data_IF_593723724845
#
_entry.id   IF_593723724845
#
_cell.length_a   1.000
_cell.length_b   1.000
_cell.length_c   1.000
_cell.angle_alpha   90.00
_cell.angle_beta   90.00
_cell.angle_gamma   90.00
#
_symmetry.space_group_name_H-M   'P 1'
#
loop_
_entity.id
_entity.type
_entity.pdbx_description
1 polymer ?
#
# COMPACT_ATOMS: atom_id res chain seq x y z
N UNK A 1 29.33 34.83 65.05
CA UNK A 1 29.07 35.21 63.00
C UNK A 1 29.67 34.32 62.38
N UNK A 2 30.89 34.09 61.98
CA UNK A 2 31.59 33.76 60.91
C UNK A 2 31.01 31.56 61.11
N UNK A 3 31.17 31.23 62.17
CA UNK A 3 30.64 29.75 62.54
C UNK A 3 29.43 29.55 62.26
N UNK A 4 27.98 30.33 62.51
CA UNK A 4 27.02 29.99 61.92
C UNK A 4 26.39 29.95 60.61
N UNK A 5 27.40 31.28 59.72
CA UNK A 5 27.57 30.99 58.46
C UNK A 5 28.04 29.59 57.56
N UNK A 6 28.95 28.89 58.38
CA UNK A 6 29.44 28.11 57.95
C UNK A 6 28.44 26.58 57.90
N UNK A 7 27.74 26.62 59.17
CA UNK A 7 26.77 26.12 59.55
C UNK A 7 25.67 25.63 58.65
N UNK A 8 24.93 26.86 58.62
CA UNK A 8 24.07 27.14 57.47
C UNK A 8 24.42 26.72 56.18
N UNK A 9 25.34 27.07 55.62
CA UNK A 9 26.36 26.33 53.76
C UNK A 9 26.44 24.95 54.31
N UNK A 10 26.50 24.33 55.29
CA UNK A 10 26.79 22.83 55.17
C UNK A 10 25.33 22.32 55.46
N UNK A 11 24.26 22.87 56.22
CA UNK A 11 22.81 22.73 55.95
C UNK A 11 22.22 22.52 54.36
N UNK A 12 22.48 23.74 53.85
CA UNK A 12 22.27 23.88 52.58
C UNK A 12 22.79 22.40 51.59
N UNK A 13 24.03 22.48 51.72
CA UNK A 13 24.74 21.45 50.98
C UNK A 13 23.75 20.21 51.22
N UNK A 14 23.76 19.99 52.84
CA UNK A 14 23.35 18.58 53.31
C UNK A 14 21.59 18.64 52.29
N UNK A 15 20.79 19.51 52.41
CA UNK A 15 19.53 19.89 51.49
C UNK A 15 19.56 19.23 50.01
N UNK A 16 20.86 20.16 49.53
CA UNK A 16 21.00 19.85 48.05
C UNK A 16 21.08 18.69 47.59
N UNK A 17 22.31 17.78 48.58
CA UNK A 17 22.25 16.17 47.87
C UNK A 17 21.34 15.31 48.38
N UNK A 18 20.55 15.61 49.31
CA UNK A 18 19.38 15.19 49.75
C UNK A 18 18.15 15.12 48.43
N UNK A 19 18.14 16.44 48.16
CA UNK A 19 17.24 16.87 47.05
C UNK A 19 17.59 15.98 45.47
N UNK A 20 18.96 16.25 44.94
CA UNK A 20 19.61 15.19 44.35
C UNK A 20 19.45 13.50 44.83
N UNK A 21 19.69 13.13 45.75
CA UNK A 21 19.36 12.01 45.99
C UNK A 21 17.55 11.53 46.09
N UNK A 22 16.49 12.22 46.37
CA UNK A 22 15.04 12.12 46.13
C UNK A 22 15.14 11.95 44.45
N UNK A 23 15.40 13.26 44.02
CA UNK A 23 14.89 13.40 42.11
C UNK A 23 15.32 12.37 41.28
N UNK A 24 16.78 11.33 42.17
CA UNK A 24 17.29 10.44 40.77
C UNK A 24 16.69 9.15 41.47
N UNK A 25 15.56 9.15 42.44
CA UNK A 25 14.73 7.97 43.05
C UNK A 25 13.66 8.13 42.42
N UNK A 26 13.35 9.21 42.40
CA UNK A 26 12.09 9.26 41.60
C UNK A 26 12.59 9.25 39.70
N UNK A 27 13.52 9.50 39.16
CA UNK A 27 13.55 8.79 38.06
C UNK A 27 14.27 7.40 37.81
N UNK A 28 14.40 6.62 38.66
CA UNK A 28 14.28 5.48 38.86
C UNK A 28 13.13 4.81 38.92
N UNK A 29 11.91 5.05 39.96
CA UNK A 29 10.96 4.73 39.76
C UNK A 29 9.85 4.84 38.92
N UNK A 30 10.07 6.23 38.20
CA UNK A 30 9.31 6.45 36.74
C UNK A 30 9.93 5.70 35.48
N UNK A 31 11.11 5.51 35.23
CA UNK A 31 11.93 4.30 34.16
C UNK A 31 11.13 2.95 34.65
N UNK A 32 11.33 2.94 35.56
CA UNK A 32 10.83 0.69 36.15
C UNK A 32 9.24 0.93 35.91
N UNK A 33 8.48 1.99 36.18
CA UNK A 33 7.07 1.79 35.67
C UNK A 33 6.79 1.85 34.13
N UNK A 34 7.45 2.67 33.59
CA UNK A 34 7.56 2.78 32.22
C UNK A 34 7.86 1.60 31.20
N UNK A 35 8.87 0.84 31.94
CA UNK A 35 9.56 -0.50 31.36
C UNK A 35 8.43 -1.68 31.88
N UNK A 36 7.85 -1.99 32.91
CA UNK A 36 6.87 -2.75 33.53
C UNK A 36 5.36 -2.52 32.00
N UNK A 37 5.14 -1.21 32.29
CA UNK A 37 3.92 -1.35 31.03
C UNK A 37 4.16 -1.32 29.82
N UNK A 38 5.49 -1.09 29.48
CA UNK A 38 6.14 -1.64 27.60
C UNK A 38 6.15 -3.35 28.21
N UNK A 39 6.70 -3.77 28.64
CA UNK A 39 6.82 -5.33 28.73
C UNK A 39 5.46 -5.93 28.95
N UNK A 40 4.30 -5.54 29.64
CA UNK A 40 3.20 -5.65 29.45
C UNK A 40 1.92 -5.32 28.27
N UNK A 41 2.33 -4.40 27.47
CA UNK A 41 1.73 -4.05 26.04
C UNK A 41 2.63 -5.22 25.28
N UNK A 42 3.93 -5.46 25.28
CA UNK A 42 4.42 -6.23 24.47
C UNK A 42 4.03 -8.08 24.86
N UNK A 43 3.73 -8.31 26.02
CA UNK A 43 3.35 -9.62 26.28
C UNK A 43 1.70 -9.96 25.73
N UNK A 44 0.91 -8.72 25.81
CA UNK A 44 -0.73 -8.71 25.43
C UNK A 44 -0.47 -8.83 24.02
N UNK A 45 0.14 -7.98 23.15
CA UNK A 45 0.84 -8.16 21.91
C UNK A 45 0.67 -9.21 21.50
N UNK A 46 1.97 -10.02 22.18
CA UNK A 46 1.99 -11.72 21.88
C UNK A 46 1.25 -12.10 22.30
N UNK A 47 0.33 -12.44 23.12
CA UNK A 47 -0.94 -13.16 23.42
C UNK A 47 -2.16 -13.02 21.93
N UNK A 48 -2.24 -11.68 21.64
CA UNK A 48 -3.09 -11.31 20.84
C UNK A 48 -2.40 -12.12 19.01
N UNK A 49 -0.70 -11.95 18.92
CA UNK A 49 -0.58 -12.49 18.03
C UNK A 49 -0.52 -14.38 17.86
N UNK A 50 -0.03 -14.46 19.00
CA UNK A 50 -0.32 -16.23 19.07
C UNK A 50 -1.74 -16.50 19.02
N UNK A 51 -2.76 -16.16 19.39
CA UNK A 51 -4.53 -16.27 19.04
C UNK A 51 -4.85 -16.26 17.72
N UNK A 52 -4.15 -14.92 16.84
CA UNK A 52 -4.26 -14.45 15.44
C UNK A 52 -3.85 -15.65 14.71
N UNK A 53 -2.34 -16.02 15.22
CA UNK A 53 -1.74 -16.90 14.51
C UNK A 53 -2.45 -18.71 14.77
N UNK A 54 -3.03 -18.80 15.70
CA UNK A 54 -3.76 -20.40 16.37
C UNK A 54 -5.03 -20.46 15.18
N UNK A 55 -5.44 -19.46 15.17
CA UNK A 55 -6.76 -19.03 14.10
C UNK A 55 -6.55 -19.34 12.85
N UNK A 56 -5.71 -18.43 12.21
CA UNK A 56 -5.15 -18.65 11.37
C UNK A 56 -4.68 -20.33 10.85
N UNK A 57 -3.86 -20.80 11.39
CA UNK A 57 -3.65 -22.12 11.30
C UNK A 57 -4.66 -23.40 11.21
N UNK A 58 -5.80 -23.26 12.58
CA UNK A 58 -7.51 -23.74 11.93
C UNK A 58 -8.23 -23.50 11.44
N UNK A 59 -7.92 -22.06 10.76
CA UNK A 59 -8.94 -22.33 9.46
C UNK A 59 -7.87 -22.57 8.33
N UNK A 60 -6.89 -22.60 8.40
CA UNK A 60 -6.17 -23.20 7.20
C UNK A 60 -6.71 -24.64 6.92
N UNK A 61 -6.30 -25.94 8.42
CA UNK A 61 -6.47 -27.12 8.18
C UNK A 61 -7.75 -27.62 8.29
N UNK A 62 -9.01 -26.84 8.36
CA UNK A 62 -10.47 -26.42 8.09
C UNK A 62 -10.57 -26.52 6.26
N UNK A 63 -9.75 -25.83 5.87
CA UNK A 63 -10.04 -25.80 4.22
C UNK A 63 -8.92 -27.36 3.37
N UNK A 64 -8.58 -27.56 4.35
CA UNK A 64 -7.86 -28.98 3.51
C UNK A 64 -9.14 -30.36 3.85
N UNK A 65 -9.81 -29.79 5.12
CA UNK A 65 -10.58 -31.26 5.09
C UNK A 65 -12.21 -31.15 4.49
N UNK A 66 -12.43 -30.51 3.13
CA UNK A 66 -13.30 -30.49 2.54
C UNK A 66 -13.42 -31.34 1.34
N UNK A 67 -13.20 -32.33 1.26
CA UNK A 67 -12.99 -33.19 0.46
C UNK A 67 -14.71 -33.45 -0.44
N UNK A 68 -14.98 -32.96 -1.48
CA UNK A 68 -15.77 -33.42 -2.34
C UNK A 68 -17.66 -32.95 -2.32
N UNK A 69 -16.99 -31.57 -3.33
CA UNK A 69 -18.00 -30.65 -4.21
C UNK A 69 -18.02 -30.43 -5.62
N UNK A 70 -16.63 -30.42 -6.01
CA UNK A 70 -16.35 -29.80 -7.11
C UNK A 70 -14.93 -30.85 -7.75
N UNK A 71 -15.12 -31.62 -9.32
CA UNK A 71 -13.69 -31.88 -9.19
C UNK A 71 -12.35 -31.10 -9.60
N UNK A 72 -11.46 -31.34 -9.63
CA UNK A 72 -10.47 -30.43 -9.03
C UNK A 72 -10.45 -29.77 -11.24
N UNK A 73 -11.01 -30.72 -11.57
CA UNK A 73 -10.83 -29.59 -13.41
C UNK A 73 -11.86 -28.84 -13.41
N UNK A 74 -12.67 -28.99 -12.31
CA UNK A 74 -14.30 -27.83 -12.50
C UNK A 74 -13.60 -27.00 -12.11
N UNK A 75 -12.97 -26.67 -10.75
CA UNK A 75 -12.62 -25.94 -9.74
C UNK A 75 -11.53 -24.90 -10.64
N UNK A 76 -10.83 -25.58 -11.38
CA UNK A 76 -9.39 -25.18 -12.25
C UNK A 76 -10.34 -24.05 -12.80
N UNK A 77 -10.91 -24.48 -14.07
CA UNK A 77 -11.98 -24.15 -15.12
C UNK A 77 -12.59 -22.77 -14.37
N UNK A 78 -13.43 -22.69 -13.29
CA UNK A 78 -13.97 -21.93 -12.74
C UNK A 78 -12.70 -20.60 -12.43
N UNK A 79 -12.27 -20.98 -11.36
CA UNK A 79 -11.29 -20.07 -11.08
C UNK A 79 -10.73 -19.68 -12.53
N UNK A 80 -10.23 -20.00 -13.89
CA UNK A 80 -9.82 -19.39 -14.59
C UNK A 80 -11.13 -18.29 -15.31
N UNK A 81 -12.31 -18.66 -15.34
CA UNK A 81 -13.35 -17.73 -15.60
C UNK A 81 -13.67 -16.57 -14.81
N UNK A 82 -13.70 -16.91 -13.15
CA UNK A 82 -13.80 -15.86 -12.54
C UNK A 82 -12.59 -14.67 -12.75
N UNK A 83 -11.20 -15.08 -12.77
CA UNK A 83 -10.28 -14.45 -13.09
C UNK A 83 -10.22 -13.48 -14.81
N UNK A 84 -10.73 -14.56 -15.41
CA UNK A 84 -10.70 -13.58 -16.83
C UNK A 84 -11.77 -12.65 -17.00
N UNK A 85 -13.21 -12.96 -15.96
CA UNK A 85 -14.39 -11.96 -15.77
C UNK A 85 -13.50 -10.48 -15.20
N UNK A 86 -12.95 -10.98 -14.08
CA UNK A 86 -12.47 -10.17 -12.96
C UNK A 86 -11.30 -9.11 -13.72
N UNK A 87 -10.50 -9.77 -14.68
CA UNK A 87 -10.02 -9.09 -15.67
C UNK A 87 -10.78 -7.87 -16.78
N UNK A 88 -11.80 -8.57 -17.12
CA UNK A 88 -12.14 -7.30 -17.92
C UNK A 88 -13.09 -6.71 -17.42
N UNK A 89 -13.53 -6.56 -16.28
CA UNK A 89 -14.12 -5.71 -15.42
C UNK A 89 -13.26 -4.90 -15.30
N UNK A 90 -12.43 -5.30 -14.69
CA UNK A 90 -11.31 -4.27 -14.23
C UNK A 90 -10.71 -3.23 -15.29
N UNK A 91 -10.96 -3.53 -16.52
CA UNK A 91 -10.20 -3.16 -17.41
C UNK A 91 -11.84 -2.19 -18.13
N UNK A 92 -12.73 -2.39 -18.12
CA UNK A 92 -13.97 -1.64 -18.23
C UNK A 92 -13.77 -0.30 -17.45
N UNK A 93 -13.94 -0.68 -15.81
CA UNK A 93 -13.65 0.25 -14.78
C UNK A 93 -12.76 0.88 -14.90
N UNK A 94 -11.21 1.14 -15.81
CA UNK A 94 -9.97 2.05 -16.19
C UNK A 94 -11.05 2.65 -17.59
N UNK A 95 -11.16 1.96 -18.53
CA UNK A 95 -11.60 2.62 -19.56
C UNK A 95 -13.09 4.09 -18.79
N UNK A 96 -13.73 3.24 -18.32
CA UNK A 96 -15.41 4.28 -17.25
C UNK A 96 -14.36 5.25 -16.66
N UNK A 97 -13.63 5.13 -16.15
CA UNK A 97 -12.99 6.09 -15.36
C UNK A 97 -12.16 6.81 -15.69
N UNK A 98 -11.28 6.55 -17.26
CA UNK A 98 -10.55 6.92 -18.04
C UNK A 98 -11.24 8.10 -18.59
N UNK A 99 -13.07 7.71 -18.93
CA UNK A 99 -14.21 8.73 -20.05
C UNK A 99 -15.03 9.45 -19.27
N UNK A 100 -14.83 9.21 -17.72
CA UNK A 100 -15.44 10.07 -16.80
C UNK A 100 -14.17 11.30 -16.24
N UNK A 101 -12.98 10.73 -16.57
CA UNK A 101 -11.96 11.50 -16.35
C UNK A 101 -12.30 13.04 -17.18
N UNK A 102 -12.40 12.70 -18.68
CA UNK A 102 -12.19 13.31 -19.89
C UNK A 102 -13.51 14.23 -19.72
N UNK A 103 -14.50 13.12 -19.26
CA UNK A 103 -15.52 14.13 -19.34
C UNK A 103 -15.87 15.64 -18.34
N UNK A 104 -15.06 15.09 -17.10
CA UNK A 104 -15.12 16.06 -15.86
C UNK A 104 -13.73 17.22 -16.34
N UNK A 105 -12.68 16.90 -17.55
CA UNK A 105 -11.85 17.45 -17.80
C UNK A 105 -12.39 19.11 -18.62
N UNK A 106 -13.14 18.34 -19.36
CA UNK A 106 -13.58 19.21 -20.35
C UNK A 106 -14.66 20.09 -19.81
N UNK A 107 -15.16 19.58 -18.44
CA UNK A 107 -16.51 20.24 -17.67
C UNK A 107 -15.81 22.00 -16.96
N UNK A 108 -14.52 21.55 -16.33
CA UNK A 108 -13.55 22.13 -15.40
C UNK A 108 -12.77 23.35 -16.34
N UNK A 109 -11.87 22.59 -17.27
CA UNK A 109 -11.09 23.57 -17.95
C UNK A 109 -11.93 24.38 -18.34
N UNK A 110 -11.99 25.74 -18.62
CA UNK A 110 -12.63 26.47 -19.57
C UNK A 110 -12.28 26.33 -20.74
N UNK A 111 -12.59 26.80 -22.21
CA UNK A 111 -12.27 26.55 -23.39
C UNK A 111 -11.69 27.68 -23.70
N UNK A 112 -10.54 27.75 -24.17
CA UNK A 112 -9.85 29.08 -24.94
C UNK A 112 -11.43 29.33 -25.80
N UNK A 113 -11.01 30.72 -25.95
CA UNK A 113 -12.05 31.61 -27.18
C UNK A 113 -11.26 30.90 -28.41
N UNK A 114 -11.98 30.70 -29.51
CA UNK A 114 -11.21 29.53 -30.91
C UNK A 114 -10.43 30.77 -31.81
N UNK A 115 -10.75 32.23 -31.88
CA UNK A 115 -10.11 33.14 -32.75
C UNK A 115 -9.13 34.02 -31.40
N UNK A 116 -8.07 33.47 -31.02
CA UNK A 116 -6.94 34.18 -29.92
C UNK A 116 -5.94 35.55 -31.02
N UNK A 117 -6.15 35.42 -32.23
CA UNK A 117 -5.47 36.33 -32.84
C UNK A 117 -6.37 37.44 -33.15
N UNK A 118 -7.41 37.74 -33.26
CA UNK A 118 -8.35 38.48 -33.52
C UNK A 118 -8.98 39.40 -31.66
N UNK A 119 -8.72 38.64 -30.61
CA UNK A 119 -9.04 39.23 -29.35
C UNK A 119 -8.64 40.24 -29.26
N UNK A 120 -9.54 41.87 -28.64
CA UNK A 120 -8.94 42.84 -28.23
C UNK A 120 -7.70 43.00 -26.93
N UNK A 121 -6.81 43.68 -27.32
CA UNK A 121 -6.03 43.21 -26.23
C UNK A 121 -6.14 43.84 -24.35
N UNK A 122 -7.15 44.22 -24.41
CA UNK A 122 -7.75 44.96 -23.20
C UNK A 122 -8.91 43.44 -22.50
N UNK A 123 -9.28 42.54 -23.42
CA UNK A 123 -9.95 41.32 -23.00
C UNK A 123 -9.27 40.49 -22.93
N UNK A 124 -8.02 40.24 -24.20
CA UNK A 124 -7.40 39.43 -23.13
C UNK A 124 -6.08 39.81 -22.11
N UNK A 125 -5.98 40.83 -21.93
CA UNK A 125 -5.50 40.96 -20.17
C UNK A 125 -6.75 40.23 -19.39
N UNK A 126 -7.41 40.55 -19.49
CA UNK A 126 -8.35 39.96 -18.31
C UNK A 126 -9.12 38.84 -18.24
N UNK A 127 -9.00 38.03 -19.14
CA UNK A 127 -8.46 36.76 -19.66
C UNK A 127 -7.64 36.03 -18.68
N UNK A 128 -6.45 36.48 -19.19
CA UNK A 128 -4.91 36.44 -18.32
C UNK A 128 -5.08 36.59 -16.74
N UNK A 129 -5.52 37.86 -16.35
CA UNK A 129 -6.03 37.77 -14.78
C UNK A 129 -6.98 36.58 -14.36
N UNK A 130 -7.43 36.37 -14.92
CA UNK A 130 -8.72 35.23 -14.47
C UNK A 130 -7.78 33.85 -14.71
N UNK A 131 -7.41 33.69 -15.65
CA UNK A 131 -6.46 32.22 -15.32
C UNK A 131 -5.24 32.09 -14.55
N UNK A 132 -5.02 33.40 -14.14
CA UNK A 132 -3.76 33.51 -13.50
C UNK A 132 -4.39 33.47 -12.02
N UNK A 133 -5.14 33.46 -11.59
CA UNK A 133 -5.78 33.53 -10.85
C UNK A 133 -6.64 32.31 -10.07
N UNK A 134 -6.85 31.33 -11.17
CA UNK A 134 -7.45 30.37 -11.29
C UNK A 134 -6.33 29.42 -10.90
N UNK A 135 -5.31 29.65 -11.29
CA UNK A 135 -4.19 28.42 -11.64
C UNK A 135 -3.74 28.58 -10.00
N UNK A 136 -3.60 29.70 -9.21
CA UNK A 136 -3.35 30.08 -7.83
C UNK A 136 -4.19 29.10 -7.09
N UNK A 137 -5.36 29.38 -7.05
CA UNK A 137 -6.24 28.33 -6.56
C UNK A 137 -6.30 27.14 -6.51
N UNK A 138 -6.28 26.59 -8.09
CA UNK A 138 -5.80 25.22 -8.20
C UNK A 138 -4.53 24.82 -7.26
N UNK A 139 -3.44 25.36 -7.69
CA UNK A 139 -2.38 25.14 -7.08
C UNK A 139 -2.28 24.70 -5.44
N UNK A 140 -3.04 25.93 -4.69
CA UNK A 140 -3.65 25.25 -3.31
C UNK A 140 -4.13 24.50 -2.93
N UNK A 141 -5.30 24.37 -3.81
CA UNK A 141 -6.29 22.72 -4.09
C UNK A 141 -5.18 21.60 -3.93
N UNK A 142 -4.41 21.54 -4.99
CA UNK A 142 -3.63 20.53 -5.47
C UNK A 142 -2.77 19.86 -4.03
N UNK A 143 -2.43 21.16 -3.40
CA UNK A 143 -1.60 21.31 -2.04
C UNK A 143 -1.79 20.31 -0.80
N UNK A 144 -3.16 20.76 -1.27
CA UNK A 144 -3.98 20.42 0.13
C UNK A 144 -4.46 18.69 0.00
N UNK A 145 -5.02 18.68 -1.50
CA UNK A 145 -5.24 16.99 -1.84
C UNK A 145 -4.17 15.76 -1.88
N UNK A 146 -2.94 16.99 -1.63
CA UNK A 146 -1.75 16.00 -2.43
C UNK A 146 -1.11 15.86 -0.51
N UNK A 147 -0.83 16.46 0.62
CA UNK A 147 -0.82 16.62 2.24
C UNK A 147 -2.04 15.48 2.28
N UNK A 148 -3.32 15.12 2.13
CA UNK A 148 -4.46 14.20 2.57
C UNK A 148 -3.95 13.02 1.79
N UNK A 149 -3.86 12.87 0.42
CA UNK A 149 -3.24 11.46 -0.41
C UNK A 149 -2.06 11.37 0.89
N UNK A 150 -1.34 11.64 0.86
CA UNK A 150 0.38 11.70 1.91
C UNK A 150 -0.14 10.73 3.33
N UNK A 151 -1.14 11.70 3.79
CA UNK A 151 -1.29 11.50 5.52
C UNK A 151 -2.10 9.72 4.96
N UNK A 152 -2.51 9.86 4.07
CA UNK A 152 -3.66 8.43 4.26
C UNK A 152 -2.43 7.19 3.41
N UNK A 153 -1.87 7.53 2.67
CA UNK A 153 -0.74 6.89 2.57
C UNK A 153 0.33 6.59 3.55
N UNK A 154 0.67 7.19 4.36
CA UNK A 154 1.12 6.54 6.02
C UNK A 154 0.22 5.79 6.49
N UNK A 155 -0.97 6.05 6.74
CA UNK A 155 -2.05 5.70 7.66
C UNK A 155 -2.19 4.30 7.49
N UNK A 156 -2.26 3.62 6.00
CA UNK A 156 -2.25 2.61 4.92
C UNK A 156 -1.14 1.61 5.47
N UNK A 157 0.23 2.40 5.37
CA UNK A 157 1.54 1.92 5.89
C UNK A 157 1.91 1.25 6.91
N UNK A 158 1.02 2.67 7.92
CA UNK A 158 1.10 1.84 9.44
C UNK A 158 0.02 0.59 9.59
N UNK A 159 -0.98 0.39 9.10
CA UNK A 159 -2.11 -0.62 9.40
C UNK A 159 -1.93 -1.92 8.50
N UNK A 160 -0.68 -1.63 7.52
CA UNK A 160 -0.07 -2.96 6.71
C UNK A 160 1.05 -3.28 7.71
N UNK A 161 1.84 -2.45 8.26
CA UNK A 161 2.56 -3.17 9.37
C UNK A 161 2.35 -3.64 10.64
N UNK A 162 1.30 -3.31 11.07
CA UNK A 162 0.27 -3.58 12.28
C UNK A 162 -0.31 -5.33 11.62
N UNK A 163 -0.95 -5.05 10.73
CA UNK A 163 -1.55 -6.27 10.50
C UNK A 163 -0.64 -7.36 10.27
N UNK A 164 0.36 -7.19 9.67
CA UNK A 164 2.23 -7.58 9.24
C UNK A 164 2.25 -8.50 10.43
N UNK A 165 2.77 -7.66 11.42
CA UNK A 165 3.27 -7.67 13.06
C UNK A 165 2.14 -9.04 13.78
N UNK A 166 1.38 -8.59 13.49
CA UNK A 166 -0.32 -9.31 13.94
C UNK A 166 -0.04 -10.89 13.08
N UNK A 167 -0.06 -11.18 12.21
CA UNK A 167 -0.35 -12.05 11.59
C UNK A 167 1.38 -12.86 11.35
N UNK A 168 1.76 -12.10 11.75
CA UNK A 168 3.62 -13.28 11.95
C UNK A 168 4.25 -12.65 10.56
N UNK A 169 5.52 -12.37 10.22
CA UNK A 169 6.31 -12.27 9.59
C UNK A 169 6.48 -13.62 9.13
N UNK A 170 5.99 -14.86 8.97
CA UNK A 170 6.30 -16.42 8.37
C UNK A 170 4.78 -17.20 8.17
N UNK A 171 4.23 -15.98 7.47
CA UNK A 171 3.83 -16.63 6.25
C UNK A 171 4.62 -16.56 4.90
N UNK A 172 5.81 -17.35 5.07
CA UNK A 172 6.56 -17.55 3.69
C UNK A 172 6.18 -16.42 2.93
N UNK A 173 6.42 -15.15 2.14
CA UNK A 173 6.13 -14.94 1.05
C UNK A 173 6.89 -15.92 0.16
N UNK A 174 5.85 -16.86 -0.40
CA UNK A 174 6.43 -17.67 -1.95
C UNK A 174 7.43 -16.48 -2.66
N UNK A 175 8.77 -16.49 -2.58
CA UNK A 175 9.70 -15.28 -2.95
C UNK A 175 9.39 -15.91 -4.95
N UNK A 176 8.71 -15.04 -5.84
CA UNK A 176 8.61 -14.90 -6.77
C UNK A 176 9.95 -15.48 -7.44
N UNK A 177 10.66 -16.40 -8.07
CA UNK A 177 12.00 -15.88 -8.56
C UNK A 177 11.74 -15.19 -9.55
N UNK A 178 11.82 -13.64 -9.18
CA UNK A 178 11.69 -12.46 -10.63
C UNK A 178 12.53 -12.71 -11.15
N UNK A 179 12.84 -13.29 -12.44
CA UNK A 179 13.93 -13.14 -13.24
C UNK A 179 14.58 -12.07 -13.73
N UNK A 180 16.01 -11.53 -13.23
CA UNK A 180 16.04 -10.13 -13.63
C UNK A 180 15.90 -9.79 -15.30
N UNK A 181 15.88 -10.84 -15.76
CA UNK A 181 16.06 -11.11 -17.31
C UNK A 181 13.94 -11.16 -18.03
N UNK A 182 13.27 -10.85 -16.87
CA UNK A 182 11.82 -11.01 -17.77
C UNK A 182 11.66 -9.51 -18.48
N UNK A 183 11.73 -8.15 -18.09
CA UNK A 183 12.04 -7.34 -18.66
C UNK A 183 12.94 -7.33 -19.80
N UNK A 184 14.24 -8.13 -20.07
CA UNK A 184 15.04 -7.84 -21.32
C UNK A 184 14.37 -8.89 -22.12
N UNK A 185 13.58 -9.73 -21.87
CA UNK A 185 12.70 -10.80 -22.23
C UNK A 185 11.63 -10.30 -22.97
N UNK A 186 11.09 -9.36 -22.56
CA UNK A 186 9.71 -8.81 -22.72
C UNK A 186 9.93 -7.70 -24.36
N UNK A 187 11.05 -7.12 -24.23
CA UNK A 187 11.57 -6.87 -25.73
C UNK A 187 11.76 -8.36 -26.95
N UNK A 188 12.68 -8.87 -26.04
CA UNK A 188 12.54 -10.24 -27.00
C UNK A 188 10.99 -10.99 -27.52
N UNK A 189 10.27 -11.22 -26.35
CA UNK A 189 8.88 -11.63 -26.24
C UNK A 189 8.34 -10.28 -27.14
N UNK A 190 7.91 -9.87 -27.36
CA UNK A 190 7.39 -8.90 -28.24
C UNK A 190 7.62 -8.86 -29.83
N UNK A 191 9.04 -9.19 -30.12
CA UNK A 191 9.34 -9.20 -31.17
C UNK A 191 9.47 -10.91 -31.90
N UNK A 192 9.57 -12.05 -31.03
CA UNK A 192 8.89 -13.17 -30.51
C UNK A 192 7.43 -13.99 -30.27
N UNK A 193 6.61 -12.81 -29.96
CA UNK A 193 5.61 -13.38 -29.33
C UNK A 193 4.76 -14.69 -29.73
N UNK A 194 4.48 -14.61 -31.18
CA UNK A 194 4.11 -15.94 -32.04
C UNK A 194 4.79 -17.29 -31.78
N UNK A 195 6.18 -17.37 -30.86
CA UNK A 195 6.80 -18.60 -30.72
C UNK A 195 7.30 -19.17 -29.50
N UNK A 196 7.02 -18.46 -28.10
CA UNK A 196 7.23 -19.07 -27.08
C UNK A 196 5.75 -19.78 -26.68
N UNK A 197 5.34 -20.51 -27.16
CA UNK A 197 4.22 -21.66 -26.83
C UNK A 197 4.98 -22.01 -26.29
N UNK A 198 5.27 -22.91 -25.15
CA UNK A 198 6.08 -24.43 -24.45
C UNK A 198 5.59 -25.63 -25.51
N UNK A 199 4.51 -25.47 -26.55
CA UNK A 199 4.00 -26.46 -27.48
C UNK A 199 4.68 -26.47 -28.46
N UNK A 200 5.63 -25.46 -29.13
CA UNK A 200 6.63 -25.37 -30.06
C UNK A 200 8.12 -26.15 -29.82
N UNK A 201 8.40 -25.99 -28.84
CA UNK A 201 9.88 -27.34 -28.68
C UNK A 201 9.68 -28.80 -28.36
N UNK A 202 8.01 -28.82 -28.44
CA UNK A 202 8.12 -30.08 -28.71
C UNK A 202 7.70 -30.95 -29.75
N UNK A 203 8.25 -32.00 -30.22
CA UNK A 203 8.14 -32.81 -31.16
C UNK A 203 6.38 -33.34 -31.12
N UNK A 204 5.78 -33.03 -32.30
CA UNK A 204 4.63 -33.14 -32.67
C UNK A 204 4.97 -34.54 -33.37
N UNK A 205 4.72 -35.93 -32.81
CA UNK A 205 4.57 -37.17 -34.39
C UNK A 205 3.87 -36.81 -34.98
N UNK A 206 4.31 -36.97 -36.28
CA UNK A 206 2.99 -37.27 -37.28
C UNK A 206 2.12 -38.14 -37.31
N UNK A 207 0.87 -37.68 -36.94
CA UNK A 207 -0.75 -38.04 -36.67
C UNK A 207 -1.30 -37.48 -35.99
N UNK A 208 -1.86 -36.13 -37.04
CA UNK A 208 -3.03 -35.45 -36.81
C UNK A 208 -4.67 -36.32 -36.49
N UNK A 209 -4.59 -37.54 -35.81
CA UNK A 209 -5.65 -37.96 -35.46
C UNK A 209 -6.46 -37.74 -34.39
N UNK A 210 -5.73 -36.47 -33.81
CA UNK A 210 -6.52 -36.18 -31.67
C UNK A 210 -6.51 -34.74 -32.28
N UNK A 211 -6.08 -33.88 -33.15
CA UNK A 211 -5.88 -32.56 -32.91
C UNK A 211 -7.25 -32.41 -32.70
N UNK A 212 -7.89 -31.49 -31.15
CA UNK A 212 -9.33 -31.00 -31.13
C UNK A 212 -8.95 -29.73 -32.25
N UNK A 213 -10.24 -29.88 -33.20
CA UNK A 213 -10.37 -28.50 -33.43
C UNK A 213 -10.83 -27.36 -32.70
N UNK A 214 -10.13 -26.12 -32.38
CA UNK A 214 -10.21 -24.94 -31.74
C UNK A 214 -12.01 -24.34 -32.01
N UNK A 215 -13.13 -24.76 -30.81
CA UNK A 215 -14.43 -24.95 -30.67
C UNK A 215 -14.40 -23.48 -31.20
N UNK A 216 -14.57 -22.47 -31.84
CA UNK A 216 -14.56 -21.27 -32.25
C UNK A 216 -15.13 -20.66 -31.11
N UNK A 217 -15.09 -19.56 -30.59
CA UNK A 217 -15.63 -19.12 -29.49
C UNK A 217 -16.04 -17.86 -30.08
N UNK A 218 -17.52 -17.71 -29.35
CA UNK A 218 -18.74 -17.11 -30.13
C UNK A 218 -18.19 -16.21 -28.74
#
# INVERSE_FOLDING_TARGET
>A
MKDSLKDAEIELQKLDVQNEFNDSGEEIECTSEREKVERELRAERARKKAEVRKRLEEAGRAKKAKKGFLTPERKKKLRKLLMLKATEDLKLQQKKRAEERQIVLSERIPTLPSDLDNIHPDELLILSEEYRSRIIELESEIYDLSYMNRKKDFEINELTIAVNDLRGKFVKPTLKRISKTDSQFDKIKKQNAAKIDFRSTLKTREGNKFTMEEVKKY
#
